data_IF_975946743157
#
_entry.id   IF_975946743157
#
_cell.length_a   1.000
_cell.length_b   1.000
_cell.length_c   1.000
_cell.angle_alpha   90.00
_cell.angle_beta   90.00
_cell.angle_gamma   90.00
#
_symmetry.space_group_name_H-M   'P 1'
#
loop_
_entity.id
_entity.type
_entity.pdbx_description
1 polymer ?
2 polymer ?
3 non-polymer ?
#
loop_
_entity_poly.entity_id
_entity_poly.type
_entity_poly.pdbx_seq_one_letter_code
_entity_poly.pdbx_strand_id
2 'polyribonucleotide' 'GGCCAGGUAGCUCAGUUGGUAGAGCACUGGACUGAAAAUCCAGGUGUCGGCGGUUCGAUUCCGCCCCUGGCCACC' ?
#
# COMPACT_ATOMS: atom_id res chain seq x y z
N UNK A 1 30.78 10.48 2.78
CA UNK A 1 31.08 11.76 3.43
C UNK A 1 30.54 11.77 4.85
N UNK A 2 29.46 11.02 5.06
CA UNK A 2 28.82 10.92 6.36
C UNK A 2 29.80 10.36 7.40
N UNK A 3 30.52 9.32 7.03
CA UNK A 3 31.54 8.76 7.90
C UNK A 3 32.69 9.70 8.17
N UNK A 4 32.97 10.58 7.21
CA UNK A 4 34.04 11.55 7.34
C UNK A 4 33.67 12.65 8.34
N UNK A 5 32.50 13.24 8.15
CA UNK A 5 32.00 14.25 9.09
C UNK A 5 31.83 13.65 10.48
N UNK A 6 31.28 12.43 10.53
CA UNK A 6 31.15 11.69 11.79
C UNK A 6 32.51 11.46 12.45
N UNK A 7 33.55 11.31 11.65
CA UNK A 7 34.90 11.19 12.18
C UNK A 7 35.37 12.52 12.76
N UNK A 8 35.17 13.60 11.99
CA UNK A 8 35.56 14.94 12.43
C UNK A 8 34.86 15.34 13.71
N UNK A 9 33.60 14.92 13.82
CA UNK A 9 32.79 15.24 14.98
C UNK A 9 32.99 14.23 16.11
N UNK A 10 33.78 13.18 15.83
CA UNK A 10 34.03 12.15 16.82
C UNK A 10 32.76 11.40 17.20
N UNK A 11 31.90 11.21 16.21
CA UNK A 11 30.62 10.56 16.43
C UNK A 11 30.56 9.21 15.73
N UNK A 12 29.44 8.50 15.91
CA UNK A 12 29.23 7.23 15.25
C UNK A 12 27.82 7.14 14.69
N UNK A 13 27.70 6.99 13.37
CA UNK A 13 26.39 6.94 12.73
C UNK A 13 26.17 5.57 12.09
N UNK A 14 24.91 5.18 11.94
CA UNK A 14 24.61 3.90 11.33
C UNK A 14 23.34 3.95 10.49
N UNK A 15 23.30 3.16 9.41
CA UNK A 15 22.07 2.97 8.66
C UNK A 15 21.24 1.95 9.43
N UNK A 16 19.96 2.25 9.63
CA UNK A 16 19.17 1.51 10.62
C UNK A 16 17.73 1.28 10.16
N UNK A 17 17.19 0.11 10.49
CA UNK A 17 15.79 -0.17 10.24
C UNK A 17 15.50 -0.91 8.95
N UNK A 18 14.30 -0.66 8.42
CA UNK A 18 13.86 -1.28 7.19
C UNK A 18 14.82 -1.02 6.04
N UNK A 19 15.44 0.16 6.05
CA UNK A 19 16.43 0.53 5.07
C UNK A 19 17.51 -0.55 4.98
N UNK A 20 17.93 -1.08 6.13
CA UNK A 20 18.89 -2.17 6.15
C UNK A 20 18.29 -3.41 5.52
N UNK A 21 17.10 -3.75 5.98
CA UNK A 21 16.34 -4.89 5.48
C UNK A 21 16.34 -4.91 3.95
N UNK A 22 15.74 -3.86 3.37
CA UNK A 22 15.68 -3.69 1.92
C UNK A 22 17.05 -3.78 1.24
N UNK A 23 18.09 -3.29 1.92
CA UNK A 23 19.43 -3.36 1.36
C UNK A 23 19.87 -4.81 1.26
N UNK A 24 19.64 -5.56 2.33
CA UNK A 24 19.98 -6.97 2.36
C UNK A 24 19.05 -7.76 1.45
N UNK A 25 17.88 -7.19 1.17
CA UNK A 25 16.91 -7.81 0.27
C UNK A 25 17.15 -7.37 -1.15
N UNK A 26 18.21 -6.58 -1.36
CA UNK A 26 18.57 -6.12 -2.69
C UNK A 26 17.73 -4.96 -3.19
N UNK A 27 16.68 -4.60 -2.45
CA UNK A 27 15.81 -3.51 -2.86
C UNK A 27 16.46 -2.17 -2.54
N UNK A 28 16.65 -1.35 -3.57
CA UNK A 28 17.23 -0.03 -3.39
C UNK A 28 16.13 1.01 -3.15
N UNK A 29 16.29 1.76 -2.06
CA UNK A 29 15.35 2.81 -1.70
C UNK A 29 16.06 4.16 -1.60
N UNK A 30 15.27 5.22 -1.74
CA UNK A 30 15.78 6.58 -1.68
C UNK A 30 15.63 7.23 -0.31
N UNK A 31 15.01 6.52 0.63
CA UNK A 31 14.85 7.04 1.99
C UNK A 31 15.75 6.31 2.96
N UNK A 32 16.74 7.02 3.50
CA UNK A 32 17.70 6.40 4.39
C UNK A 32 17.53 6.89 5.83
N UNK A 33 17.53 5.93 6.74
CA UNK A 33 17.37 6.21 8.16
C UNK A 33 18.69 6.02 8.90
N UNK A 34 19.14 7.08 9.55
CA UNK A 34 20.38 7.06 10.31
C UNK A 34 20.13 7.17 11.80
N UNK A 35 20.83 6.34 12.56
CA UNK A 35 20.87 6.46 14.01
C UNK A 35 22.26 6.96 14.41
N UNK A 36 22.30 8.08 15.10
CA UNK A 36 23.56 8.72 15.47
C UNK A 36 23.83 8.69 16.97
N UNK A 37 25.06 8.35 17.35
CA UNK A 37 25.50 8.45 18.74
C UNK A 37 26.17 9.80 18.95
N UNK A 38 25.52 10.66 19.72
CA UNK A 38 25.90 12.06 19.78
C UNK A 38 24.88 12.86 18.99
N UNK A 39 25.11 14.14 18.78
CA UNK A 39 24.11 14.99 18.14
C UNK A 39 23.93 14.68 16.65
N UNK A 40 22.71 14.34 16.27
CA UNK A 40 22.36 14.05 14.88
C UNK A 40 22.10 15.34 14.12
N UNK A 41 21.56 16.33 14.81
CA UNK A 41 21.18 17.61 14.19
C UNK A 41 22.38 18.32 13.58
N UNK A 42 23.48 18.41 14.32
CA UNK A 42 24.65 19.12 13.83
C UNK A 42 25.27 18.38 12.65
N UNK A 43 25.18 17.05 12.68
CA UNK A 43 25.70 16.22 11.61
C UNK A 43 24.90 16.46 10.32
N UNK A 44 23.58 16.49 10.47
CA UNK A 44 22.71 16.78 9.35
C UNK A 44 22.96 18.18 8.79
N UNK A 45 23.10 19.15 9.69
CA UNK A 45 23.29 20.54 9.28
C UNK A 45 24.61 20.72 8.55
N UNK A 46 25.64 20.05 9.03
CA UNK A 46 26.97 20.12 8.42
C UNK A 46 26.97 19.45 7.05
N UNK A 47 26.35 18.26 6.98
CA UNK A 47 26.27 17.53 5.73
C UNK A 47 25.48 18.31 4.68
N UNK A 48 24.39 18.94 5.11
CA UNK A 48 23.58 19.75 4.20
C UNK A 48 24.36 20.96 3.75
N UNK A 49 25.15 21.50 4.67
CA UNK A 49 25.96 22.70 4.41
C UNK A 49 27.09 22.44 3.42
N UNK A 50 27.69 21.25 3.48
CA UNK A 50 28.77 20.89 2.56
C UNK A 50 28.25 20.60 1.16
N UNK A 51 27.05 20.03 1.07
CA UNK A 51 26.44 19.75 -0.22
C UNK A 51 25.64 20.95 -0.70
N UNK A 52 25.61 21.99 0.13
CA UNK A 52 24.96 23.23 -0.21
C UNK A 52 23.46 23.10 -0.42
N UNK A 53 22.80 22.33 0.45
CA UNK A 53 21.36 22.13 0.33
C UNK A 53 20.64 22.51 1.62
N UNK A 54 19.34 22.71 1.51
CA UNK A 54 18.52 23.09 2.66
C UNK A 54 18.47 21.98 3.71
N UNK A 55 18.20 22.35 4.95
CA UNK A 55 18.11 21.38 6.04
C UNK A 55 16.86 21.65 6.88
N UNK A 56 16.25 20.58 7.39
CA UNK A 56 15.02 20.69 8.18
C UNK A 56 15.20 20.06 9.56
N UNK A 57 15.58 20.88 10.55
CA UNK A 57 15.80 20.46 11.94
C UNK A 57 14.51 20.25 12.74
N UNK A 58 14.57 19.28 13.64
CA UNK A 58 13.51 19.00 14.60
C UNK A 58 14.16 18.70 15.95
N UNK A 59 14.45 19.77 16.72
CA UNK A 59 15.18 19.71 17.99
C UNK A 59 14.46 18.92 19.09
N UNK A 60 13.14 19.06 19.17
CA UNK A 60 12.36 18.39 20.20
C UNK A 60 12.35 16.89 19.97
N UNK A 61 12.21 16.48 18.71
CA UNK A 61 12.28 15.07 18.34
C UNK A 61 13.73 14.60 18.38
N UNK A 62 14.65 15.49 18.04
CA UNK A 62 16.06 15.14 17.99
C UNK A 62 16.42 14.55 16.64
N UNK A 63 15.64 14.91 15.62
CA UNK A 63 15.88 14.38 14.29
C UNK A 63 16.05 15.51 13.30
N UNK A 64 16.64 15.22 12.15
CA UNK A 64 16.78 16.23 11.11
C UNK A 64 16.68 15.59 9.73
N UNK A 65 16.02 16.28 8.81
CA UNK A 65 15.83 15.75 7.46
C UNK A 65 16.52 16.62 6.43
N UNK A 66 17.10 15.99 5.42
CA UNK A 66 17.72 16.74 4.32
C UNK A 66 17.69 15.94 3.02
N UNK A 67 17.55 16.62 1.89
CA UNK A 67 17.43 15.94 0.61
C UNK A 67 18.60 16.26 -0.32
N UNK A 68 19.30 15.21 -0.75
CA UNK A 68 20.40 15.34 -1.68
C UNK A 68 20.12 14.55 -2.95
N UNK A 69 19.90 15.26 -4.06
CA UNK A 69 19.49 14.62 -5.29
C UNK A 69 18.13 13.97 -5.11
N UNK A 70 18.03 12.68 -5.43
CA UNK A 70 16.81 11.92 -5.20
C UNK A 70 16.88 11.19 -3.87
N UNK A 71 17.98 11.36 -3.15
CA UNK A 71 18.16 10.73 -1.85
C UNK A 71 17.50 11.56 -0.74
N UNK A 72 16.61 10.92 0.01
CA UNK A 72 16.03 11.55 1.18
C UNK A 72 16.71 11.00 2.43
N UNK A 73 17.35 11.87 3.19
CA UNK A 73 18.10 11.45 4.36
C UNK A 73 17.44 11.93 5.65
N UNK A 74 17.33 11.01 6.61
CA UNK A 74 16.83 11.34 7.94
C UNK A 74 17.83 10.91 9.00
N UNK A 75 18.29 11.85 9.81
CA UNK A 75 19.18 11.54 10.92
C UNK A 75 18.42 11.62 12.23
N UNK A 76 18.67 10.69 13.13
CA UNK A 76 17.98 10.66 14.42
C UNK A 76 18.92 10.24 15.55
N UNK A 77 18.90 11.00 16.63
CA UNK A 77 19.76 10.72 17.77
C UNK A 77 19.29 9.44 18.48
N UNK A 78 20.23 8.56 18.80
CA UNK A 78 19.91 7.29 19.42
C UNK A 78 19.17 7.46 20.74
N UNK A 79 18.04 6.77 20.87
CA UNK A 79 17.20 6.85 22.05
C UNK A 79 16.77 5.46 22.51
N UNK A 80 16.78 5.26 23.82
CA UNK A 80 16.39 3.97 24.40
C UNK A 80 14.89 3.82 24.45
N UNK A 81 14.18 4.94 24.56
CA UNK A 81 12.72 4.94 24.67
C UNK A 81 12.07 5.71 23.53
N UNK A 82 10.81 5.40 23.25
CA UNK A 82 10.11 6.01 22.13
C UNK A 82 9.43 7.32 22.55
N UNK A 93 21.42 10.97 30.19
CA UNK A 93 22.23 9.80 29.82
C UNK A 93 22.05 9.44 28.35
N UNK A 94 23.18 9.33 27.63
CA UNK A 94 23.17 8.99 26.20
C UNK A 94 22.78 7.55 25.95
N UNK A 95 22.00 7.31 24.89
CA UNK A 95 21.54 5.97 24.58
C UNK A 95 22.42 5.30 23.53
N UNK A 96 22.87 4.08 23.84
CA UNK A 96 23.67 3.31 22.91
C UNK A 96 22.82 2.89 21.72
N UNK A 97 23.48 2.55 20.61
CA UNK A 97 22.80 2.02 19.44
C UNK A 97 21.89 0.87 19.84
N UNK A 98 22.47 -0.11 20.52
CA UNK A 98 21.78 -1.33 20.93
C UNK A 98 20.42 -1.03 21.55
N UNK A 99 20.38 -0.01 22.40
CA UNK A 99 19.12 0.42 23.02
C UNK A 99 18.14 0.99 22.00
N UNK A 100 18.67 1.65 20.98
CA UNK A 100 17.81 2.19 19.93
C UNK A 100 17.22 1.07 19.09
N UNK A 101 17.99 -0.01 18.95
CA UNK A 101 17.56 -1.13 18.14
C UNK A 101 16.62 -2.06 18.88
N UNK A 102 16.79 -2.15 20.20
CA UNK A 102 16.05 -3.13 20.99
C UNK A 102 14.62 -2.65 21.22
N UNK A 103 14.37 -1.37 20.99
CA UNK A 103 13.03 -0.81 21.11
C UNK A 103 12.27 -1.01 19.80
N UNK A 104 12.86 -1.71 18.84
CA UNK A 104 12.22 -1.89 17.55
C UNK A 104 11.33 -3.14 17.54
N UNK A 105 10.67 -3.39 16.41
CA UNK A 105 9.63 -4.42 16.39
C UNK A 105 10.18 -5.83 16.14
N UNK A 106 10.58 -6.08 14.91
CA UNK A 106 10.96 -7.42 14.48
C UNK A 106 12.47 -7.51 14.23
N UNK A 107 13.03 -8.71 14.36
CA UNK A 107 14.48 -8.92 14.24
C UNK A 107 15.08 -8.42 12.93
N UNK A 108 14.30 -8.47 11.85
CA UNK A 108 14.83 -8.04 10.55
C UNK A 108 14.86 -6.51 10.45
N UNK A 109 14.03 -5.85 11.25
CA UNK A 109 14.01 -4.39 11.33
C UNK A 109 14.85 -3.84 12.47
N UNK A 110 15.53 -4.75 13.17
CA UNK A 110 16.36 -4.39 14.32
C UNK A 110 17.84 -4.28 14.00
N UNK A 111 18.22 -4.42 12.73
CA UNK A 111 19.63 -4.44 12.39
C UNK A 111 20.18 -3.06 12.00
N UNK A 112 21.49 -3.00 11.78
CA UNK A 112 22.19 -1.76 11.48
C UNK A 112 23.46 -2.00 10.67
N UNK A 113 23.85 -1.01 9.87
CA UNK A 113 25.08 -1.07 9.07
C UNK A 113 25.94 0.18 9.28
N UNK A 114 27.17 -0.02 9.73
CA UNK A 114 28.04 1.10 10.10
C UNK A 114 28.59 1.89 8.91
N UNK A 115 28.38 3.20 8.93
CA UNK A 115 28.98 4.10 7.94
C UNK A 115 30.26 4.76 8.44
N UNK A 116 30.72 4.39 9.63
CA UNK A 116 31.98 4.90 10.14
C UNK A 116 33.15 4.31 9.36
N UNK A 117 34.12 5.17 9.01
CA UNK A 117 35.18 4.83 8.05
C UNK A 117 36.01 3.60 8.41
N UNK A 118 36.21 3.35 9.70
CA UNK A 118 37.07 2.24 10.12
C UNK A 118 36.38 0.87 9.95
N UNK A 119 35.16 0.76 10.44
CA UNK A 119 34.41 -0.50 10.39
C UNK A 119 33.45 -0.56 9.19
N UNK A 120 33.55 0.41 8.29
CA UNK A 120 32.56 0.66 7.23
C UNK A 120 32.13 -0.60 6.49
N UNK A 121 30.82 -0.77 6.34
CA UNK A 121 30.25 -1.89 5.61
C UNK A 121 29.78 -2.98 6.53
N UNK A 122 30.16 -2.88 7.80
CA UNK A 122 29.83 -3.90 8.79
C UNK A 122 28.34 -3.89 9.14
N UNK A 123 27.73 -5.07 9.09
CA UNK A 123 26.35 -5.24 9.54
C UNK A 123 26.32 -5.53 11.04
N UNK A 124 25.65 -4.67 11.80
CA UNK A 124 25.56 -4.87 13.24
C UNK A 124 24.22 -5.48 13.63
N UNK A 125 24.25 -6.75 14.01
CA UNK A 125 23.03 -7.46 14.37
C UNK A 125 23.19 -8.19 15.72
N UNK A 126 22.47 -7.69 16.72
CA UNK A 126 22.50 -8.26 18.07
C UNK A 126 21.54 -9.43 18.28
N UNK A 127 20.36 -9.33 17.69
CA UNK A 127 19.27 -10.27 17.96
C UNK A 127 19.17 -11.40 16.94
N UNK A 128 20.12 -11.45 16.01
CA UNK A 128 20.14 -12.48 15.00
C UNK A 128 19.08 -12.27 13.94
N UNK A 129 18.87 -11.02 13.56
CA UNK A 129 17.89 -10.67 12.55
C UNK A 129 18.29 -11.18 11.18
N UNK A 130 19.59 -11.40 11.00
CA UNK A 130 20.12 -11.93 9.75
C UNK A 130 19.65 -13.35 9.53
N UNK A 131 19.62 -14.12 10.62
CA UNK A 131 19.13 -15.49 10.57
C UNK A 131 17.64 -15.53 10.23
N UNK A 132 16.85 -14.71 10.92
CA UNK A 132 15.41 -14.68 10.71
C UNK A 132 15.08 -14.15 9.32
N UNK A 133 15.98 -13.33 8.79
CA UNK A 133 15.85 -12.84 7.42
C UNK A 133 16.18 -13.97 6.45
N UNK A 134 17.15 -14.79 6.85
CA UNK A 134 17.59 -15.93 6.06
C UNK A 134 16.57 -17.08 6.14
N UNK A 135 15.97 -17.24 7.30
CA UNK A 135 14.98 -18.31 7.51
C UNK A 135 13.55 -17.87 7.20
N UNK A 136 13.41 -16.64 6.71
CA UNK A 136 12.11 -16.07 6.33
C UNK A 136 11.15 -16.01 7.52
N UNK A 137 11.64 -15.53 8.66
CA UNK A 137 10.87 -15.53 9.89
C UNK A 137 10.57 -14.13 10.43
N UNK A 138 9.29 -13.86 10.67
CA UNK A 138 8.90 -12.62 11.33
C UNK A 138 8.84 -12.87 12.84
N UNK A 139 9.77 -12.27 13.57
CA UNK A 139 9.95 -12.57 14.98
C UNK A 139 10.12 -11.31 15.81
N UNK A 140 9.32 -11.17 16.86
CA UNK A 140 9.43 -10.04 17.76
C UNK A 140 10.67 -10.16 18.64
N UNK A 141 11.16 -9.03 19.13
CA UNK A 141 12.35 -9.00 19.98
C UNK A 141 12.02 -9.39 21.42
N UNK A 142 10.82 -9.05 21.86
CA UNK A 142 10.41 -9.28 23.24
C UNK A 142 8.93 -9.60 23.32
N UNK A 143 8.54 -10.46 24.29
CA UNK A 143 7.16 -10.95 24.42
C UNK A 143 6.10 -9.85 24.53
N UNK A 144 6.51 -8.67 24.99
CA UNK A 144 5.57 -7.58 25.23
C UNK A 144 5.42 -6.67 24.00
N UNK A 145 6.10 -7.05 22.92
CA UNK A 145 6.18 -6.22 21.71
C UNK A 145 4.82 -5.82 21.15
N UNK A 146 3.87 -6.74 21.14
CA UNK A 146 2.55 -6.43 20.62
C UNK A 146 1.75 -5.60 21.63
N UNK A 147 1.99 -5.84 22.91
CA UNK A 147 1.33 -5.09 23.97
C UNK A 147 1.79 -3.64 23.96
N UNK A 148 3.08 -3.43 23.72
CA UNK A 148 3.65 -2.10 23.60
C UNK A 148 2.94 -1.31 22.49
N UNK A 149 2.97 -1.88 21.29
CA UNK A 149 2.37 -1.25 20.13
C UNK A 149 1.51 -2.26 19.36
N UNK A 150 0.19 -2.30 19.69
CA UNK A 150 -0.77 -3.18 19.04
C UNK A 150 -0.78 -3.06 17.51
N UNK A 151 -0.42 -1.89 16.99
CA UNK A 151 -0.39 -1.65 15.54
C UNK A 151 0.49 -2.68 14.83
N UNK A 152 1.58 -3.05 15.49
CA UNK A 152 2.51 -4.06 14.99
C UNK A 152 1.82 -5.34 14.55
N UNK A 153 0.71 -5.68 15.23
CA UNK A 153 -0.07 -6.86 14.88
C UNK A 153 -0.37 -6.89 13.39
N UNK A 154 -0.80 -5.75 12.86
CA UNK A 154 -1.02 -5.63 11.42
C UNK A 154 0.30 -5.72 10.68
N UNK A 155 1.26 -4.90 11.12
CA UNK A 155 2.55 -4.77 10.45
C UNK A 155 3.18 -6.13 10.17
N UNK A 156 3.24 -6.96 11.20
CA UNK A 156 3.82 -8.30 11.08
C UNK A 156 3.20 -9.00 9.89
N UNK A 157 1.87 -9.11 9.91
CA UNK A 157 1.15 -9.78 8.84
C UNK A 157 1.52 -9.18 7.51
N UNK A 158 1.50 -7.85 7.46
CA UNK A 158 1.83 -7.12 6.24
C UNK A 158 3.19 -7.57 5.73
N UNK A 159 4.19 -7.57 6.62
CA UNK A 159 5.51 -8.00 6.21
C UNK A 159 5.48 -9.44 5.77
N UNK A 160 4.80 -10.27 6.57
CA UNK A 160 4.69 -11.69 6.26
C UNK A 160 4.00 -11.85 4.91
N UNK A 161 3.16 -10.89 4.56
CA UNK A 161 2.50 -10.89 3.27
C UNK A 161 3.45 -10.51 2.16
N UNK A 162 4.24 -9.46 2.38
CA UNK A 162 5.08 -8.93 1.31
C UNK A 162 6.31 -9.78 1.06
N UNK A 163 7.03 -10.11 2.13
CA UNK A 163 8.29 -10.82 2.01
C UNK A 163 8.06 -12.32 1.91
N UNK A 164 6.81 -12.73 2.00
CA UNK A 164 6.45 -14.14 2.06
C UNK A 164 7.21 -14.83 3.20
N UNK A 165 7.18 -14.21 4.38
CA UNK A 165 7.79 -14.80 5.55
C UNK A 165 6.74 -15.50 6.39
N UNK A 166 7.19 -16.12 7.49
CA UNK A 166 6.29 -16.79 8.40
C UNK A 166 6.53 -16.36 9.84
N UNK A 167 5.44 -16.11 10.56
CA UNK A 167 5.51 -15.77 11.98
C UNK A 167 6.02 -16.97 12.76
N UNK A 168 7.00 -16.75 13.64
CA UNK A 168 7.51 -17.81 14.50
C UNK A 168 6.42 -18.24 15.47
N UNK A 169 6.54 -19.45 16.01
CA UNK A 169 5.54 -19.96 16.95
C UNK A 169 5.29 -18.99 18.09
N UNK A 170 6.39 -18.53 18.68
CA UNK A 170 6.34 -17.53 19.74
C UNK A 170 5.51 -16.33 19.29
N UNK A 171 6.02 -15.62 18.29
CA UNK A 171 5.38 -14.42 17.75
C UNK A 171 3.91 -14.64 17.36
N UNK A 172 3.61 -15.82 16.83
CA UNK A 172 2.23 -16.13 16.47
C UNK A 172 1.35 -16.19 17.72
N UNK A 173 1.83 -16.90 18.73
CA UNK A 173 1.09 -17.02 20.00
C UNK A 173 0.87 -15.63 20.61
N UNK A 174 1.95 -14.88 20.77
CA UNK A 174 1.88 -13.52 21.32
C UNK A 174 0.92 -12.63 20.54
N UNK A 175 0.89 -12.81 19.22
CA UNK A 175 -0.01 -12.05 18.36
C UNK A 175 -1.45 -12.39 18.70
N UNK A 176 -1.77 -13.69 18.68
CA UNK A 176 -3.12 -14.15 18.96
C UNK A 176 -3.58 -13.69 20.35
N UNK A 177 -2.68 -13.77 21.33
CA UNK A 177 -2.96 -13.28 22.68
C UNK A 177 -3.29 -11.79 22.65
N UNK A 178 -2.46 -11.04 21.93
CA UNK A 178 -2.64 -9.59 21.83
C UNK A 178 -4.00 -9.22 21.24
N UNK A 179 -4.44 -9.99 20.25
CA UNK A 179 -5.75 -9.74 19.66
C UNK A 179 -6.86 -10.12 20.64
N UNK A 180 -6.69 -11.26 21.30
CA UNK A 180 -7.66 -11.77 22.28
C UNK A 180 -7.92 -10.81 23.42
N UNK A 181 -6.92 -10.00 23.75
CA UNK A 181 -7.04 -9.01 24.81
C UNK A 181 -7.77 -7.77 24.31
N UNK A 182 -8.09 -7.75 23.02
CA UNK A 182 -8.82 -6.65 22.43
C UNK A 182 -8.00 -5.38 22.42
N UNK A 183 -6.69 -5.53 22.34
CA UNK A 183 -5.79 -4.39 22.32
C UNK A 183 -5.92 -3.62 21.01
N UNK A 184 -6.45 -4.29 19.99
CA UNK A 184 -6.61 -3.68 18.68
C UNK A 184 -7.67 -2.57 18.72
N UNK A 185 -8.63 -2.71 19.63
CA UNK A 185 -9.64 -1.68 19.83
C UNK A 185 -9.09 -0.52 20.67
N UNK A 186 -8.18 -0.84 21.59
CA UNK A 186 -7.58 0.16 22.46
C UNK A 186 -6.57 1.03 21.73
N UNK A 187 -6.02 0.49 20.64
CA UNK A 187 -5.03 1.21 19.83
C UNK A 187 -5.64 2.44 19.15
N UNK A 188 -4.82 3.45 18.86
CA UNK A 188 -5.26 4.63 18.12
C UNK A 188 -5.84 4.26 16.76
N UNK A 189 -7.02 4.80 16.45
CA UNK A 189 -7.71 4.50 15.20
C UNK A 189 -6.86 4.88 14.00
N UNK A 190 -6.20 6.03 14.10
CA UNK A 190 -5.43 6.58 13.00
C UNK A 190 -4.25 5.73 12.58
N UNK A 191 -3.50 5.22 13.54
CA UNK A 191 -2.35 4.38 13.25
C UNK A 191 -2.77 3.11 12.53
N UNK A 192 -3.87 2.52 12.98
CA UNK A 192 -4.41 1.30 12.40
C UNK A 192 -4.88 1.56 10.96
N UNK A 193 -5.69 2.60 10.80
CA UNK A 193 -6.20 2.96 9.47
C UNK A 193 -5.04 3.21 8.51
N UNK A 194 -4.01 3.90 9.00
CA UNK A 194 -2.84 4.19 8.18
C UNK A 194 -2.09 2.90 7.82
N UNK A 195 -2.06 1.97 8.76
CA UNK A 195 -1.41 0.69 8.54
C UNK A 195 -2.11 -0.08 7.43
N UNK A 196 -3.44 -0.06 7.46
CA UNK A 196 -4.25 -0.70 6.42
C UNK A 196 -4.03 -0.03 5.08
N UNK A 197 -3.93 1.30 5.10
CA UNK A 197 -3.65 2.07 3.90
C UNK A 197 -2.31 1.64 3.30
N UNK A 198 -1.32 1.43 4.16
CA UNK A 198 -0.03 0.92 3.73
C UNK A 198 -0.19 -0.48 3.16
N UNK A 199 -1.07 -1.26 3.77
CA UNK A 199 -1.27 -2.64 3.38
C UNK A 199 -1.83 -2.75 1.96
N UNK A 200 -2.89 -2.01 1.66
CA UNK A 200 -3.56 -2.15 0.38
C UNK A 200 -2.69 -1.71 -0.80
N UNK A 201 -1.59 -1.02 -0.51
CA UNK A 201 -0.67 -0.56 -1.54
C UNK A 201 0.26 -1.68 -1.99
N UNK A 202 0.30 -2.76 -1.21
CA UNK A 202 1.14 -3.90 -1.53
C UNK A 202 0.57 -4.70 -2.70
N UNK A 203 1.46 -5.32 -3.47
CA UNK A 203 1.03 -6.18 -4.58
C UNK A 203 0.62 -7.55 -4.06
N UNK A 204 1.20 -7.93 -2.92
CA UNK A 204 0.90 -9.19 -2.25
C UNK A 204 -0.20 -9.00 -1.20
N UNK A 205 -0.83 -7.83 -1.24
CA UNK A 205 -1.88 -7.44 -0.31
C UNK A 205 -2.98 -8.49 -0.13
N UNK A 206 -3.22 -9.30 -1.15
CA UNK A 206 -4.21 -10.38 -1.03
C UNK A 206 -3.78 -11.40 0.03
N UNK A 207 -2.51 -11.78 0.00
CA UNK A 207 -1.96 -12.69 1.00
C UNK A 207 -2.07 -12.09 2.39
N UNK A 208 -1.85 -10.78 2.48
CA UNK A 208 -2.00 -10.05 3.72
C UNK A 208 -3.43 -10.13 4.21
N UNK A 209 -4.37 -10.07 3.27
CA UNK A 209 -5.79 -10.22 3.59
C UNK A 209 -6.06 -11.62 4.09
N UNK A 210 -5.36 -12.60 3.54
CA UNK A 210 -5.46 -13.98 4.01
C UNK A 210 -5.02 -14.07 5.47
N UNK A 211 -3.93 -13.36 5.79
CA UNK A 211 -3.45 -13.32 7.16
C UNK A 211 -4.41 -12.55 8.08
N UNK A 212 -5.09 -11.56 7.51
CA UNK A 212 -6.05 -10.76 8.28
C UNK A 212 -7.26 -11.61 8.63
N UNK A 213 -7.66 -12.47 7.69
CA UNK A 213 -8.76 -13.38 7.91
C UNK A 213 -8.36 -14.44 8.92
N UNK A 214 -7.14 -14.97 8.77
CA UNK A 214 -6.62 -16.00 9.67
C UNK A 214 -6.52 -15.52 11.12
N UNK A 215 -5.97 -14.32 11.33
CA UNK A 215 -5.83 -13.81 12.69
C UNK A 215 -6.97 -12.86 13.08
N UNK A 216 -7.94 -12.71 12.18
CA UNK A 216 -9.22 -12.05 12.47
C UNK A 216 -9.07 -10.65 13.05
N UNK A 217 -8.19 -9.85 12.46
CA UNK A 217 -7.99 -8.48 12.92
C UNK A 217 -9.07 -7.54 12.38
N UNK A 218 -9.58 -7.86 11.20
CA UNK A 218 -10.56 -7.01 10.53
C UNK A 218 -11.87 -6.94 11.32
N UNK A 219 -12.22 -8.03 11.99
CA UNK A 219 -13.39 -8.05 12.84
C UNK A 219 -13.24 -7.05 13.98
N UNK A 220 -12.01 -6.89 14.46
CA UNK A 220 -11.72 -5.95 15.53
C UNK A 220 -11.71 -4.51 15.02
N UNK A 221 -11.00 -4.27 13.92
CA UNK A 221 -10.89 -2.91 13.39
C UNK A 221 -12.19 -2.42 12.77
N UNK A 222 -12.74 -3.19 11.85
CA UNK A 222 -13.97 -2.81 11.17
C UNK A 222 -15.20 -3.36 11.91
N UNK A 223 -16.12 -2.47 12.26
CA UNK A 223 -17.32 -2.85 12.98
C UNK A 223 -18.39 -3.40 12.06
N UNK A 224 -18.84 -4.62 12.32
CA UNK A 224 -19.88 -5.24 11.53
C UNK A 224 -19.34 -6.14 10.43
N UNK A 225 -18.02 -6.22 10.33
CA UNK A 225 -17.38 -7.02 9.29
C UNK A 225 -17.24 -8.48 9.69
N UNK A 226 -17.69 -9.37 8.81
CA UNK A 226 -17.53 -10.81 9.00
C UNK A 226 -17.09 -11.48 7.71
N UNK A 227 -16.31 -12.55 7.83
CA UNK A 227 -15.77 -13.24 6.66
C UNK A 227 -16.70 -14.34 6.13
N UNK A 228 -16.85 -14.37 4.81
CA UNK A 228 -17.58 -15.45 4.14
C UNK A 228 -16.83 -15.91 2.90
N UNK A 229 -17.37 -16.93 2.23
CA UNK A 229 -16.69 -17.53 1.09
C UNK A 229 -16.87 -16.72 -0.21
N UNK A 230 -18.06 -16.14 -0.37
CA UNK A 230 -18.36 -15.37 -1.58
C UNK A 230 -17.40 -14.19 -1.75
N UNK A 231 -17.13 -13.50 -0.64
CA UNK A 231 -16.21 -12.37 -0.66
C UNK A 231 -14.80 -12.83 -1.02
N UNK A 232 -14.36 -13.94 -0.45
CA UNK A 232 -13.03 -14.49 -0.71
C UNK A 232 -12.85 -14.86 -2.19
N UNK A 233 -13.81 -15.62 -2.71
CA UNK A 233 -13.80 -16.00 -4.13
C UNK A 233 -13.84 -14.76 -5.01
N UNK A 234 -14.57 -13.75 -4.56
CA UNK A 234 -14.62 -12.47 -5.27
C UNK A 234 -13.24 -11.80 -5.28
N UNK A 235 -12.48 -11.98 -4.20
CA UNK A 235 -11.14 -11.41 -4.09
C UNK A 235 -10.16 -12.13 -5.01
N UNK A 236 -10.33 -13.44 -5.16
CA UNK A 236 -9.46 -14.20 -6.06
C UNK A 236 -9.78 -13.95 -7.52
N UNK A 237 -11.07 -13.85 -7.83
CA UNK A 237 -11.51 -13.50 -9.17
C UNK A 237 -11.01 -12.10 -9.52
N UNK A 238 -11.12 -11.20 -8.55
CA UNK A 238 -10.60 -9.84 -8.69
C UNK A 238 -9.10 -9.86 -8.89
N UNK A 239 -8.43 -10.82 -8.26
CA UNK A 239 -7.00 -10.99 -8.44
C UNK A 239 -6.67 -11.37 -9.88
N UNK A 240 -7.44 -12.30 -10.45
CA UNK A 240 -7.24 -12.72 -11.84
C UNK A 240 -7.51 -11.58 -12.82
N UNK A 241 -8.59 -10.85 -12.59
CA UNK A 241 -8.94 -9.70 -13.42
C UNK A 241 -7.87 -8.63 -13.34
N UNK A 242 -7.38 -8.37 -12.13
CA UNK A 242 -6.31 -7.41 -11.90
C UNK A 242 -5.05 -7.83 -12.65
N UNK A 243 -4.74 -9.13 -12.60
CA UNK A 243 -3.58 -9.66 -13.29
C UNK A 243 -3.68 -9.42 -14.80
N UNK A 244 -4.81 -9.81 -15.37
CA UNK A 244 -5.01 -9.65 -16.82
C UNK A 244 -4.98 -8.19 -17.25
N UNK A 245 -5.71 -7.34 -16.52
CA UNK A 245 -5.79 -5.91 -16.82
C UNK A 245 -4.43 -5.23 -16.69
N UNK A 246 -3.68 -5.60 -15.66
CA UNK A 246 -2.34 -5.05 -15.45
C UNK A 246 -1.34 -5.72 -16.37
N UNK A 247 -1.78 -6.72 -17.11
CA UNK A 247 -0.94 -7.36 -18.11
C UNK A 247 -1.08 -6.66 -19.45
N UNK A 248 -2.27 -6.73 -20.06
CA UNK A 248 -2.47 -6.17 -21.39
C UNK A 248 -2.68 -4.66 -21.40
N UNK A 249 -3.46 -4.18 -20.43
CA UNK A 249 -3.85 -2.77 -20.35
C UNK A 249 -2.94 -1.91 -19.47
N UNK A 250 -1.79 -2.47 -19.08
CA UNK A 250 -0.94 -1.93 -18.02
C UNK A 250 -0.66 -0.42 -18.08
N UNK A 251 -0.73 0.17 -19.26
CA UNK A 251 -0.61 1.62 -19.38
C UNK A 251 -1.77 2.35 -18.70
N UNK A 252 -2.90 1.63 -18.56
CA UNK A 252 -4.13 2.20 -17.99
C UNK A 252 -4.29 1.94 -16.49
N UNK A 253 -3.27 1.37 -15.85
CA UNK A 253 -3.34 0.93 -14.45
C UNK A 253 -3.82 2.00 -13.46
N UNK A 254 -4.60 1.54 -12.49
CA UNK A 254 -5.03 2.37 -11.37
C UNK A 254 -4.67 1.66 -10.06
N UNK A 255 -5.11 2.20 -8.93
CA UNK A 255 -4.82 1.57 -7.65
C UNK A 255 -5.74 0.38 -7.43
N UNK A 256 -5.14 -0.81 -7.34
CA UNK A 256 -5.89 -2.05 -7.29
C UNK A 256 -6.41 -2.42 -5.90
N UNK A 257 -5.64 -2.11 -4.87
CA UNK A 257 -5.99 -2.49 -3.50
C UNK A 257 -7.34 -1.97 -3.05
N UNK A 258 -7.70 -0.78 -3.51
CA UNK A 258 -8.97 -0.18 -3.16
C UNK A 258 -10.15 -1.03 -3.65
N UNK A 259 -9.95 -1.72 -4.78
CA UNK A 259 -10.95 -2.62 -5.31
C UNK A 259 -11.22 -3.76 -4.32
N UNK A 260 -10.14 -4.37 -3.85
CA UNK A 260 -10.22 -5.41 -2.85
C UNK A 260 -10.93 -4.89 -1.60
N UNK A 261 -10.59 -3.67 -1.21
CA UNK A 261 -11.21 -3.05 -0.05
C UNK A 261 -12.71 -2.87 -0.25
N UNK A 262 -13.12 -2.57 -1.48
CA UNK A 262 -14.52 -2.42 -1.83
C UNK A 262 -15.24 -3.76 -1.78
N UNK A 263 -14.56 -4.80 -2.25
CA UNK A 263 -15.11 -6.15 -2.21
C UNK A 263 -15.33 -6.60 -0.77
N UNK A 264 -14.40 -6.25 0.11
CA UNK A 264 -14.49 -6.61 1.52
C UNK A 264 -15.70 -5.98 2.20
N UNK A 265 -15.92 -4.69 1.93
CA UNK A 265 -16.98 -3.94 2.61
C UNK A 265 -18.29 -3.94 1.83
N UNK A 266 -18.31 -4.68 0.72
CA UNK A 266 -19.49 -4.72 -0.17
C UNK A 266 -20.77 -5.11 0.57
N UNK A 267 -20.68 -6.11 1.45
CA UNK A 267 -21.87 -6.60 2.16
C UNK A 267 -22.16 -5.79 3.42
N UNK A 268 -21.28 -4.86 3.75
CA UNK A 268 -21.47 -3.99 4.91
C UNK A 268 -22.55 -2.95 4.62
N UNK A 269 -23.10 -2.38 5.70
CA UNK A 269 -24.08 -1.31 5.58
C UNK A 269 -23.44 -0.08 4.95
N UNK A 270 -24.25 0.72 4.26
CA UNK A 270 -23.75 1.91 3.57
C UNK A 270 -23.20 2.93 4.55
N UNK A 271 -23.76 2.96 5.75
CA UNK A 271 -23.32 3.90 6.79
C UNK A 271 -21.90 3.58 7.24
N UNK A 272 -21.67 2.34 7.65
CA UNK A 272 -20.36 1.90 8.11
C UNK A 272 -19.33 1.92 6.98
N UNK A 273 -19.80 1.67 5.76
CA UNK A 273 -18.92 1.71 4.60
C UNK A 273 -18.45 3.12 4.30
N UNK A 274 -19.40 4.06 4.27
CA UNK A 274 -19.08 5.46 4.03
C UNK A 274 -18.19 6.00 5.14
N UNK A 275 -18.45 5.59 6.38
CA UNK A 275 -17.65 6.02 7.52
C UNK A 275 -16.24 5.49 7.45
N UNK A 276 -16.11 4.22 7.05
CA UNK A 276 -14.80 3.59 6.93
C UNK A 276 -13.97 4.23 5.82
N UNK A 277 -14.58 4.41 4.66
CA UNK A 277 -13.91 5.08 3.55
C UNK A 277 -13.58 6.52 3.91
N UNK A 278 -14.36 7.10 4.81
CA UNK A 278 -14.11 8.44 5.31
C UNK A 278 -12.85 8.45 6.17
N UNK A 279 -12.73 7.44 7.04
CA UNK A 279 -11.57 7.33 7.91
C UNK A 279 -10.31 6.95 7.13
N UNK A 280 -10.49 6.19 6.06
CA UNK A 280 -9.37 5.72 5.25
C UNK A 280 -8.83 6.80 4.33
N UNK A 281 -9.54 7.91 4.25
CA UNK A 281 -9.23 9.00 3.30
C UNK A 281 -9.08 8.43 1.90
N UNK A 282 -10.09 7.67 1.47
CA UNK A 282 -10.09 7.02 0.17
C UNK A 282 -10.21 8.04 -0.97
N UNK A 283 -9.67 7.70 -2.15
CA UNK A 283 -9.79 8.55 -3.35
C UNK A 283 -11.25 8.77 -3.75
N UNK A 284 -11.50 9.83 -4.51
CA UNK A 284 -12.87 10.18 -4.92
C UNK A 284 -13.48 9.10 -5.82
N UNK A 285 -12.67 8.55 -6.71
CA UNK A 285 -13.16 7.52 -7.64
C UNK A 285 -13.51 6.24 -6.88
N UNK A 286 -12.88 6.04 -5.72
CA UNK A 286 -13.19 4.91 -4.87
C UNK A 286 -14.56 5.09 -4.24
N UNK A 287 -14.83 6.30 -3.73
CA UNK A 287 -16.13 6.62 -3.17
C UNK A 287 -17.23 6.53 -4.23
N UNK A 288 -16.94 7.02 -5.42
CA UNK A 288 -17.88 6.99 -6.53
C UNK A 288 -18.18 5.55 -6.95
N UNK A 289 -17.13 4.74 -7.09
CA UNK A 289 -17.28 3.35 -7.48
C UNK A 289 -18.03 2.55 -6.41
N UNK A 290 -17.82 2.90 -5.15
CA UNK A 290 -18.51 2.24 -4.04
C UNK A 290 -20.00 2.59 -4.01
N UNK A 291 -20.30 3.89 -4.06
CA UNK A 291 -21.68 4.37 -4.06
C UNK A 291 -22.42 3.85 -5.29
N UNK A 292 -21.69 3.63 -6.38
CA UNK A 292 -22.26 3.07 -7.60
C UNK A 292 -22.47 1.56 -7.46
N UNK A 293 -21.58 0.91 -6.71
CA UNK A 293 -21.64 -0.53 -6.52
C UNK A 293 -22.77 -0.94 -5.59
N UNK A 294 -23.01 -0.12 -4.57
CA UNK A 294 -24.01 -0.43 -3.54
C UNK A 294 -25.43 -0.38 -4.08
N UNK A 295 -25.66 0.40 -5.13
CA UNK A 295 -27.01 0.61 -5.64
C UNK A 295 -27.16 0.34 -7.14
N UNK A 296 -26.55 1.20 -7.95
CA UNK A 296 -26.78 1.18 -9.40
C UNK A 296 -26.13 0.00 -10.13
N UNK A 297 -25.22 -0.69 -9.46
CA UNK A 297 -24.47 -1.79 -10.07
C UNK A 297 -25.39 -2.93 -10.51
N UNK A 298 -26.34 -3.30 -9.65
CA UNK A 298 -27.27 -4.37 -9.95
C UNK A 298 -28.09 -4.08 -11.19
N UNK A 299 -28.75 -2.93 -11.20
CA UNK A 299 -29.57 -2.53 -12.34
C UNK A 299 -28.72 -2.40 -13.60
N UNK A 300 -27.48 -1.96 -13.43
CA UNK A 300 -26.54 -1.86 -14.54
C UNK A 300 -26.28 -3.23 -15.15
N UNK A 301 -26.06 -4.22 -14.28
CA UNK A 301 -25.86 -5.60 -14.72
C UNK A 301 -27.09 -6.12 -15.45
N UNK A 302 -28.26 -5.85 -14.88
CA UNK A 302 -29.52 -6.28 -15.48
C UNK A 302 -29.71 -5.67 -16.86
N UNK A 303 -29.24 -4.44 -17.04
CA UNK A 303 -29.31 -3.78 -18.33
C UNK A 303 -28.28 -4.35 -19.30
N UNK A 304 -27.15 -4.79 -18.76
CA UNK A 304 -26.11 -5.41 -19.56
C UNK A 304 -26.53 -6.79 -20.04
N UNK A 305 -27.45 -7.41 -19.30
CA UNK A 305 -27.99 -8.71 -19.69
C UNK A 305 -28.97 -8.55 -20.85
N UNK A 306 -29.64 -7.40 -20.89
CA UNK A 306 -30.63 -7.11 -21.93
C UNK A 306 -29.97 -6.53 -23.18
N UNK A 307 -28.65 -6.39 -23.13
CA UNK A 307 -27.91 -5.78 -24.24
C UNK A 307 -27.88 -6.68 -25.47
N UNK A 308 -28.24 -6.10 -26.61
CA UNK A 308 -28.19 -6.81 -27.88
C UNK A 308 -27.19 -6.16 -28.83
N UNK A 309 -27.47 -4.92 -29.23
CA UNK A 309 -26.58 -4.16 -30.08
C UNK A 309 -25.34 -3.71 -29.31
N UNK A 310 -24.26 -3.42 -30.02
CA UNK A 310 -23.01 -3.02 -29.38
C UNK A 310 -23.05 -1.58 -28.87
N UNK A 311 -23.88 -0.75 -29.49
CA UNK A 311 -23.96 0.67 -29.14
C UNK A 311 -24.59 0.88 -27.77
N UNK A 312 -25.51 0.00 -27.38
CA UNK A 312 -26.12 0.05 -26.06
C UNK A 312 -25.07 -0.25 -24.99
N UNK A 313 -24.23 -1.25 -25.27
CA UNK A 313 -23.12 -1.59 -24.40
C UNK A 313 -22.16 -0.42 -24.29
N UNK A 314 -21.90 0.24 -25.41
CA UNK A 314 -21.09 1.44 -25.45
C UNK A 314 -21.64 2.51 -24.49
N UNK A 315 -22.88 2.94 -24.74
CA UNK A 315 -23.55 3.94 -23.92
C UNK A 315 -23.57 3.58 -22.43
N UNK A 316 -23.73 2.29 -22.13
CA UNK A 316 -23.79 1.86 -20.73
C UNK A 316 -22.42 1.78 -20.06
N UNK A 317 -21.37 1.59 -20.87
CA UNK A 317 -20.03 1.39 -20.34
C UNK A 317 -19.19 2.66 -20.33
N UNK A 318 -18.97 3.25 -21.50
CA UNK A 318 -18.04 4.37 -21.69
C UNK A 318 -18.08 5.48 -20.61
N UNK A 319 -19.29 5.89 -20.15
CA UNK A 319 -19.28 6.90 -19.09
C UNK A 319 -18.67 6.42 -17.77
N UNK A 320 -18.63 5.10 -17.56
CA UNK A 320 -18.12 4.54 -16.31
C UNK A 320 -16.60 4.59 -16.22
N UNK A 321 -16.09 4.56 -14.98
CA UNK A 321 -14.66 4.52 -14.75
C UNK A 321 -14.11 3.12 -15.03
N UNK A 322 -12.80 2.94 -14.90
CA UNK A 322 -12.18 1.64 -15.14
C UNK A 322 -12.52 0.67 -14.01
N UNK A 323 -12.59 1.19 -12.79
CA UNK A 323 -12.90 0.39 -11.60
C UNK A 323 -14.24 -0.31 -11.73
N UNK A 324 -15.24 0.42 -12.18
CA UNK A 324 -16.58 -0.12 -12.38
C UNK A 324 -16.54 -1.27 -13.39
N UNK A 325 -15.77 -1.08 -14.46
CA UNK A 325 -15.64 -2.12 -15.48
C UNK A 325 -14.98 -3.37 -14.93
N UNK A 326 -13.93 -3.17 -14.13
CA UNK A 326 -13.24 -4.29 -13.50
C UNK A 326 -14.16 -5.03 -12.54
N UNK A 327 -15.07 -4.28 -11.91
CA UNK A 327 -16.09 -4.89 -11.06
C UNK A 327 -17.14 -5.62 -11.91
N UNK A 328 -17.29 -5.18 -13.15
CA UNK A 328 -18.23 -5.81 -14.07
C UNK A 328 -17.64 -7.08 -14.67
N UNK A 329 -16.31 -7.21 -14.61
CA UNK A 329 -15.65 -8.42 -15.10
C UNK A 329 -15.78 -9.57 -14.11
N UNK A 330 -16.30 -9.28 -12.92
CA UNK A 330 -16.52 -10.31 -11.91
C UNK A 330 -17.58 -11.31 -12.36
N UNK A 331 -18.50 -10.85 -13.20
CA UNK A 331 -19.53 -11.71 -13.76
C UNK A 331 -18.98 -12.51 -14.93
N UNK A 332 -19.23 -13.82 -14.93
CA UNK A 332 -18.74 -14.70 -15.98
C UNK A 332 -19.35 -14.36 -17.35
N UNK A 333 -20.64 -14.02 -17.35
CA UNK A 333 -21.35 -13.74 -18.59
C UNK A 333 -20.93 -12.40 -19.20
N UNK A 334 -20.57 -11.45 -18.33
CA UNK A 334 -20.24 -10.11 -18.78
C UNK A 334 -18.76 -9.94 -19.15
N UNK A 335 -17.95 -10.93 -18.80
CA UNK A 335 -16.50 -10.84 -18.97
C UNK A 335 -16.06 -10.56 -20.42
N UNK A 336 -16.36 -11.50 -21.31
CA UNK A 336 -15.99 -11.37 -22.72
C UNK A 336 -16.60 -10.13 -23.36
N UNK A 337 -17.75 -9.69 -22.83
CA UNK A 337 -18.40 -8.48 -23.31
C UNK A 337 -17.57 -7.24 -22.94
N UNK A 338 -17.18 -7.17 -21.68
CA UNK A 338 -16.34 -6.06 -21.20
C UNK A 338 -15.03 -6.03 -21.98
N UNK A 339 -14.39 -7.20 -22.11
CA UNK A 339 -13.14 -7.31 -22.85
C UNK A 339 -13.28 -6.83 -24.30
N UNK A 340 -14.34 -7.31 -24.96
CA UNK A 340 -14.66 -6.90 -26.32
C UNK A 340 -14.84 -5.39 -26.42
N UNK A 341 -15.45 -4.80 -25.41
CA UNK A 341 -15.58 -3.34 -25.35
C UNK A 341 -14.21 -2.68 -25.21
N UNK A 342 -13.32 -3.34 -24.48
CA UNK A 342 -12.02 -2.77 -24.17
C UNK A 342 -11.07 -2.78 -25.37
N UNK A 343 -10.68 -3.96 -25.83
CA UNK A 343 -9.65 -4.04 -26.87
C UNK A 343 -10.18 -3.88 -28.29
N UNK A 344 -11.49 -3.72 -28.45
CA UNK A 344 -12.06 -3.57 -29.79
C UNK A 344 -13.04 -2.41 -29.97
N UNK A 345 -14.17 -2.48 -29.28
CA UNK A 345 -15.32 -1.61 -29.53
C UNK A 345 -15.03 -0.11 -29.51
N UNK A 346 -14.32 0.35 -28.48
CA UNK A 346 -14.13 1.77 -28.27
C UNK A 346 -12.99 2.34 -29.13
N UNK A 347 -12.37 1.47 -29.92
CA UNK A 347 -11.30 1.89 -30.82
C UNK A 347 -11.79 2.02 -32.26
N UNK A 348 -11.75 3.25 -32.77
CA UNK A 348 -12.21 3.57 -34.13
C UNK A 348 -11.94 5.05 -34.42
N UNK A 349 -11.96 5.43 -35.70
CA UNK A 349 -11.73 6.81 -36.11
C UNK A 349 -12.33 7.10 -37.49
N UNK A 350 -12.17 8.34 -37.97
CA UNK A 350 -12.69 8.74 -39.27
C UNK A 350 -11.71 9.67 -39.99
N UNK A 351 -11.65 9.59 -41.33
CA UNK A 351 -10.75 10.42 -42.14
C UNK A 351 -11.20 11.88 -42.22
N UNK A 352 -10.53 12.66 -43.08
CA UNK A 352 -10.78 14.10 -43.16
C UNK A 352 -12.08 14.43 -43.88
N UNK A 353 -12.15 14.13 -45.18
CA UNK A 353 -13.28 14.53 -46.02
C UNK A 353 -14.63 14.09 -45.46
N UNK A 354 -14.68 12.87 -44.93
CA UNK A 354 -15.93 12.35 -44.36
C UNK A 354 -16.41 13.21 -43.20
N UNK A 355 -15.54 13.42 -42.22
CA UNK A 355 -15.86 14.26 -41.06
C UNK A 355 -16.24 15.68 -41.51
N UNK A 356 -15.54 16.18 -42.53
CA UNK A 356 -15.85 17.49 -43.10
C UNK A 356 -17.28 17.51 -43.66
N UNK A 357 -17.73 16.37 -44.19
CA UNK A 357 -19.10 16.26 -44.67
C UNK A 357 -20.08 16.09 -43.52
N UNK A 358 -19.60 15.56 -42.40
CA UNK A 358 -20.45 15.35 -41.22
C UNK A 358 -20.79 16.68 -40.54
N UNK A 359 -19.81 17.59 -40.53
CA UNK A 359 -20.00 18.90 -39.90
C UNK A 359 -20.79 19.84 -40.81
N UNK A 360 -20.91 19.45 -42.08
CA UNK A 360 -21.61 20.25 -43.09
C UNK A 360 -21.06 21.66 -43.19
N UNK A 365 -23.76 22.68 -33.02
CA UNK A 365 -23.81 22.55 -31.58
C UNK A 365 -23.81 21.10 -31.12
N UNK A 366 -24.78 20.75 -30.28
CA UNK A 366 -24.91 19.39 -29.77
C UNK A 366 -25.33 18.44 -30.88
N UNK A 367 -25.95 18.98 -31.91
CA UNK A 367 -26.44 18.19 -33.03
C UNK A 367 -25.29 17.49 -33.77
N UNK A 368 -24.12 18.10 -33.73
CA UNK A 368 -22.93 17.48 -34.31
C UNK A 368 -22.57 16.22 -33.50
N UNK A 369 -22.68 16.33 -32.18
CA UNK A 369 -22.43 15.21 -31.30
C UNK A 369 -23.42 14.08 -31.51
N UNK A 370 -24.71 14.43 -31.58
CA UNK A 370 -25.76 13.44 -31.82
C UNK A 370 -25.54 12.75 -33.16
N UNK A 371 -25.14 13.52 -34.16
CA UNK A 371 -24.87 13.00 -35.49
C UNK A 371 -23.72 12.01 -35.46
N UNK A 372 -22.62 12.39 -34.82
CA UNK A 372 -21.46 11.53 -34.67
C UNK A 372 -21.84 10.23 -33.95
N UNK A 373 -22.71 10.35 -32.95
CA UNK A 373 -23.21 9.18 -32.23
C UNK A 373 -23.99 8.26 -33.16
N UNK A 374 -24.83 8.85 -34.01
CA UNK A 374 -25.60 8.09 -34.98
C UNK A 374 -24.69 7.38 -35.97
N UNK A 375 -23.58 8.03 -36.32
CA UNK A 375 -22.60 7.47 -37.23
C UNK A 375 -21.85 6.31 -36.59
N UNK A 376 -21.54 6.45 -35.31
CA UNK A 376 -20.86 5.39 -34.55
C UNK A 376 -21.75 4.18 -34.40
N UNK A 377 -23.03 4.41 -34.08
CA UNK A 377 -23.97 3.31 -33.94
C UNK A 377 -24.31 2.72 -35.31
N UNK A 378 -24.04 3.49 -36.36
CA UNK A 378 -24.18 2.99 -37.73
C UNK A 378 -23.00 2.10 -38.11
N UNK A 379 -21.82 2.43 -37.59
CA UNK A 379 -20.61 1.64 -37.84
C UNK A 379 -20.62 0.34 -37.06
N UNK A 380 -20.93 0.42 -35.77
CA UNK A 380 -20.95 -0.75 -34.88
C UNK A 380 -21.90 -1.83 -35.38
N UNK A 381 -23.19 -1.53 -35.35
CA UNK A 381 -24.21 -2.50 -35.76
C UNK A 381 -24.31 -2.62 -37.28
#
# INVERSE_FOLDING_TARGET
MVGQIAKEMGLRAYIVGGVVRDILLGKEVWDVDFVVEGNAIELAKELARRHGVNVHPFPEFGTAHLKIGKLKLEFATARRETYPRPGAYPKVEPASLKEDLIRRDFTINAMAISVNLEDYGTLIDYFGGLRDLKDKVIRVLHPVSFIEDPVRILRALRFAGRLNFKLSRSTEKLLKQAVNLGLLKEAPRGRLINEIKLALREDRFLEILELYRKYRVLEEIIEGFQWNEKVLQKLYALRKVVDWHALEFSEERIDYGWLYLLILISNLDYERGKHFLEEMSAPSWVRETYKFMKFKLGSLKEELKKAKENYEVYRLLKPLHTSVLLLLMLEEELKEKIKLYLEKLRKVKLPKEKIEELKKQGLKGKELGERIEELKREIMNKIKLAAALEHHHHHH
#
